data_IF_805197695142
#
_entry.id   IF_805197695142
#
_cell.length_a   1.000
_cell.length_b   1.000
_cell.length_c   1.000
_cell.angle_alpha   90.00
_cell.angle_beta   90.00
_cell.angle_gamma   90.00
#
_symmetry.space_group_name_H-M   'P 1'
#
loop_
_entity.id
_entity.type
_entity.pdbx_description
1 polymer ?
#
# COMPACT_ATOMS: atom_id res chain seq x y z
N UNK A 1 -48.64 -12.15 9.82
CA UNK A 1 -47.50 -11.04 9.57
C UNK A 1 -46.09 -11.67 9.89
N UNK A 2 -45.62 -12.29 8.92
CA UNK A 2 -44.42 -12.64 9.35
C UNK A 2 -43.25 -11.75 8.37
N UNK A 3 -42.39 -11.06 9.35
CA UNK A 3 -41.49 -10.32 8.60
C UNK A 3 -40.25 -10.63 8.05
N UNK A 4 -39.80 -10.89 6.49
CA UNK A 4 -39.29 -11.61 5.84
C UNK A 4 -37.91 -10.30 6.31
N UNK A 5 -36.97 -10.65 7.19
CA UNK A 5 -35.51 -10.63 7.13
C UNK A 5 -35.16 -10.43 6.30
N UNK A 6 -34.71 -9.46 5.61
CA UNK A 6 -33.56 -9.25 4.22
C UNK A 6 -32.00 -9.66 4.70
N UNK A 7 -31.83 -10.60 4.16
CA UNK A 7 -30.24 -11.06 4.06
C UNK A 7 -29.14 -10.06 3.58
N UNK A 8 -27.94 -9.94 4.69
CA UNK A 8 -26.69 -8.91 4.19
C UNK A 8 -26.31 -9.23 2.96
N UNK A 9 -26.34 -10.68 2.70
CA UNK A 9 -25.42 -11.37 1.41
C UNK A 9 -25.58 -10.26 -0.07
N UNK A 10 -26.83 -9.70 -0.38
CA UNK A 10 -26.85 -9.10 -1.73
C UNK A 10 -26.10 -7.72 -1.22
N UNK A 11 -25.64 -6.90 -0.18
CA UNK A 11 -24.96 -5.90 -0.73
C UNK A 11 -23.74 -5.31 -0.97
N UNK A 12 -23.18 -6.82 -0.54
CA UNK A 12 -21.76 -6.68 -0.99
C UNK A 12 -20.87 -6.86 -2.22
N UNK A 13 -22.12 -8.08 -3.40
CA UNK A 13 -21.64 -7.97 -4.20
C UNK A 13 -22.12 -7.10 -5.64
N UNK A 14 -22.87 -6.28 -4.97
CA UNK A 14 -23.47 -5.27 -5.78
C UNK A 14 -22.34 -4.08 -6.18
N UNK A 15 -21.32 -3.62 -5.57
CA UNK A 15 -20.55 -2.42 -5.44
C UNK A 15 -19.51 -3.04 -7.06
N UNK A 16 -19.49 -4.01 -6.45
CA UNK A 16 -18.44 -4.91 -8.11
C UNK A 16 -18.85 -4.22 -9.31
N UNK A 17 -20.16 -4.81 -9.16
CA UNK A 17 -21.20 -4.72 -10.34
C UNK A 17 -21.80 -3.58 -11.15
N UNK A 18 -21.83 -2.65 -10.19
CA UNK A 18 -22.45 -1.41 -10.38
C UNK A 18 -21.04 -0.46 -11.24
N UNK A 19 -19.42 -0.70 -10.41
CA UNK A 19 -18.42 0.12 -10.78
C UNK A 19 -18.03 -0.38 -12.33
N UNK A 20 -18.18 -2.21 -12.39
CA UNK A 20 -17.80 -2.56 -14.06
C UNK A 20 -18.81 -1.32 -14.74
N UNK A 21 -20.08 -1.74 -14.58
CA UNK A 21 -21.36 -0.85 -15.42
C UNK A 21 -20.93 0.17 -15.75
N UNK A 22 -20.28 1.17 -14.85
CA UNK A 22 -19.98 2.32 -14.83
C UNK A 22 -18.79 2.62 -15.86
N UNK A 23 -17.72 1.63 -15.79
CA UNK A 23 -16.38 1.58 -16.45
C UNK A 23 -17.00 1.41 -18.18
N UNK A 24 -17.66 0.46 -18.03
CA UNK A 24 -18.52 0.22 -19.44
C UNK A 24 -19.23 1.29 -20.07
N UNK A 25 -19.66 1.95 -19.29
CA UNK A 25 -20.83 2.99 -20.08
C UNK A 25 -19.77 4.03 -20.44
N UNK A 26 -18.63 3.96 -19.83
CA UNK A 26 -17.20 5.21 -20.28
C UNK A 26 -16.65 4.75 -21.26
N UNK A 27 -16.12 3.62 -21.55
CA UNK A 27 -15.24 3.07 -22.50
C UNK A 27 -16.57 3.04 -23.63
N UNK A 28 -17.91 2.98 -23.40
CA UNK A 28 -18.82 2.63 -24.50
C UNK A 28 -18.78 4.26 -25.19
N UNK A 29 -19.27 5.16 -24.44
CA UNK A 29 -19.13 6.62 -24.85
C UNK A 29 -17.62 7.15 -25.17
N UNK A 30 -16.57 6.48 -25.26
CA UNK A 30 -15.30 6.98 -25.66
C UNK A 30 -15.11 7.05 -27.22
N UNK A 31 -15.01 8.06 -27.71
CA UNK A 31 -15.14 8.62 -29.16
C UNK A 31 -13.58 8.33 -29.94
N UNK A 32 -12.54 8.79 -29.38
CA UNK A 32 -11.09 8.21 -29.25
C UNK A 32 -11.11 6.66 -29.27
N UNK A 33 -11.51 6.42 -30.76
CA UNK A 33 -11.43 5.03 -31.17
C UNK A 33 -11.10 4.78 -32.32
N UNK A 34 -10.37 4.03 -33.00
CA UNK A 34 -9.73 3.71 -34.31
C UNK A 34 -11.20 2.58 -34.62
N UNK A 35 -11.39 3.01 -35.61
CA UNK A 35 -12.57 1.54 -36.43
C UNK A 35 -12.44 0.47 -36.72
N UNK A 36 -11.27 0.48 -37.91
CA UNK A 36 -10.06 -0.98 -37.52
C UNK A 36 -8.86 -0.68 -38.36
N UNK A 37 -8.38 -1.42 -38.02
CA UNK A 37 -7.06 -2.24 -38.38
C UNK A 37 -6.54 -3.22 -39.06
N UNK A 38 -5.65 -2.97 -40.20
CA UNK A 38 -4.76 -3.82 -40.93
C UNK A 38 -3.52 -5.00 -39.84
N UNK A 39 -3.64 -6.25 -39.85
CA UNK A 39 -2.81 -7.14 -39.26
C UNK A 39 -1.15 -6.03 -38.90
N UNK A 40 -0.52 -6.15 -38.22
CA UNK A 40 0.78 -5.98 -38.09
C UNK A 40 0.75 -4.52 -38.35
N UNK A 41 -0.35 -3.56 -37.69
CA UNK A 41 -0.13 -2.28 -37.53
C UNK A 41 0.14 -1.94 -36.78
N UNK A 42 1.09 -0.53 -36.33
CA UNK A 42 0.99 -0.13 -34.70
C UNK A 42 0.29 0.18 -33.80
N UNK A 43 -0.20 0.17 -32.69
CA UNK A 43 -0.84 0.92 -31.61
C UNK A 43 0.18 2.02 -31.18
N UNK A 44 0.17 3.07 -31.50
CA UNK A 44 1.13 4.48 -31.00
C UNK A 44 0.38 5.31 -29.40
N UNK A 45 -1.08 5.08 -29.75
CA UNK A 45 -1.16 6.27 -28.57
C UNK A 45 -2.56 5.33 -28.49
N UNK A 46 -3.26 5.87 -27.54
CA UNK A 46 -5.32 5.26 -27.03
C UNK A 46 -5.60 5.87 -28.40
N UNK A 47 -6.61 6.57 -29.22
CA UNK A 47 -6.83 6.57 -29.98
C UNK A 47 -6.55 5.64 -31.63
N UNK A 48 -5.68 4.76 -31.57
CA UNK A 48 -5.45 3.59 -31.93
C UNK A 48 -6.29 2.36 -31.80
N UNK A 49 -6.99 2.17 -30.94
CA UNK A 49 -6.89 0.70 -30.00
C UNK A 49 -8.92 1.43 -30.76
N UNK A 50 -9.13 0.05 -31.14
CA UNK A 50 -11.10 -0.28 -31.07
C UNK A 50 -11.94 0.14 -30.24
N UNK A 51 -12.88 -0.11 -30.46
CA UNK A 51 -13.68 0.40 -29.05
C UNK A 51 -13.82 -1.26 -28.44
N UNK A 52 -14.28 -2.66 -28.80
CA UNK A 52 -13.49 -3.74 -28.74
C UNK A 52 -12.42 -3.59 -27.99
N UNK A 53 -10.76 -3.15 -28.54
CA UNK A 53 -10.05 -3.35 -27.49
C UNK A 53 -9.84 -2.76 -26.44
N UNK A 54 -10.50 -1.54 -26.36
CA UNK A 54 -10.71 -0.66 -24.95
C UNK A 54 -11.57 -1.71 -23.85
N UNK A 55 -12.77 -2.40 -24.55
CA UNK A 55 -13.59 -2.52 -23.76
C UNK A 55 -13.41 -4.37 -22.67
N UNK A 56 -12.09 -4.78 -23.86
CA UNK A 56 -11.13 -5.50 -23.39
C UNK A 56 -10.10 -5.45 -22.50
N UNK A 57 -9.84 -4.08 -21.94
CA UNK A 57 -9.46 -3.65 -20.82
C UNK A 57 -9.72 -2.95 -20.05
N UNK A 58 -11.01 -3.50 -19.71
CA UNK A 58 -12.05 -2.81 -18.26
C UNK A 58 -11.46 -3.84 -16.85
N UNK A 59 -11.52 -4.86 -17.25
CA UNK A 59 -11.01 -5.27 -16.07
C UNK A 59 -9.90 -5.37 -15.41
N UNK A 60 -8.79 -4.47 -16.70
CA UNK A 60 -7.34 -4.14 -15.48
C UNK A 60 -7.86 -2.62 -15.17
N UNK A 61 -8.60 -1.79 -16.02
CA UNK A 61 -8.78 -0.72 -14.96
C UNK A 61 -9.50 -0.76 -13.95
N UNK A 62 -10.85 -1.74 -13.69
CA UNK A 62 -11.27 -2.62 -12.18
C UNK A 62 -10.70 -2.61 -11.05
N UNK A 63 -9.60 -3.95 -11.49
CA UNK A 63 -8.13 -3.52 -10.42
C UNK A 63 -7.84 -1.85 -10.00
N UNK A 64 -7.35 -1.15 -11.13
CA UNK A 64 -6.82 0.16 -10.66
C UNK A 64 -7.92 1.07 -9.79
N UNK A 65 -9.01 0.71 -9.82
CA UNK A 65 -9.74 1.49 -9.07
C UNK A 65 -9.93 0.48 -7.93
N UNK A 66 -9.99 -0.76 -7.89
CA UNK A 66 -9.99 -1.93 -6.47
C UNK A 66 -8.74 -0.76 -5.39
N UNK A 67 -7.49 -0.68 -6.15
CA UNK A 67 -6.17 -0.41 -5.33
C UNK A 67 -6.67 0.96 -4.62
N UNK A 68 -7.83 1.79 -5.11
CA UNK A 68 -7.85 3.34 -4.11
C UNK A 68 -8.51 3.39 -3.03
N UNK A 69 -7.94 3.07 -2.15
CA UNK A 69 -9.00 2.51 -0.84
C UNK A 69 -9.00 3.90 0.01
N UNK A 70 -8.32 4.75 -0.04
CA UNK A 70 -8.31 6.18 0.23
C UNK A 70 -8.58 7.52 -0.16
N UNK A 71 -9.04 7.22 -1.27
CA UNK A 71 -9.90 8.62 -2.19
C UNK A 71 -11.48 8.55 -1.44
N UNK A 72 -11.80 9.72 -1.18
CA UNK A 72 -13.20 9.90 -0.89
C UNK A 72 -13.96 9.45 -2.23
N UNK A 73 -14.96 8.38 -2.00
CA UNK A 73 -15.93 8.07 -2.59
C UNK A 73 -16.08 8.46 -4.30
N UNK A 74 -15.53 8.93 -5.29
CA UNK A 74 -15.29 9.57 -6.26
C UNK A 74 -14.51 9.66 -6.57
N UNK A 75 -13.18 8.19 -6.68
CA UNK A 75 -12.47 8.28 -7.53
C UNK A 75 -13.09 8.08 -9.15
N UNK A 76 -13.12 9.21 -9.38
CA UNK A 76 -13.79 9.14 -10.73
C UNK A 76 -13.62 8.13 -12.18
N UNK A 77 -14.28 7.11 -11.94
CA UNK A 77 -13.84 5.68 -13.02
C UNK A 77 -13.42 6.49 -14.24
N UNK A 78 -13.61 7.31 -14.53
CA UNK A 78 -13.03 8.28 -15.96
C UNK A 78 -11.91 8.20 -15.24
N UNK A 79 -11.22 9.02 -14.59
CA UNK A 79 -10.29 9.40 -14.02
C UNK A 79 -9.10 7.93 -14.32
N UNK A 80 -10.18 6.73 -13.36
CA UNK A 80 -8.96 5.71 -13.70
C UNK A 80 -8.68 5.08 -15.14
N UNK A 81 -9.78 5.23 -15.34
CA UNK A 81 -9.59 5.25 -16.99
C UNK A 81 -8.40 5.22 -17.90
N UNK A 82 -8.30 6.84 -17.86
CA UNK A 82 -7.65 7.80 -18.32
C UNK A 82 -6.06 7.63 -17.99
N UNK A 83 -5.84 7.19 -16.26
CA UNK A 83 -4.64 6.46 -16.06
C UNK A 83 -4.13 5.64 -16.72
N UNK A 84 -5.20 4.56 -16.55
CA UNK A 84 -4.75 3.14 -17.40
C UNK A 84 -4.12 3.70 -18.54
N UNK A 85 -4.46 4.31 -19.36
CA UNK A 85 -4.70 4.61 -20.96
C UNK A 85 -3.12 5.22 -21.28
N UNK A 86 -3.18 6.57 -20.04
CA UNK A 86 -2.03 7.14 -19.74
C UNK A 86 -0.28 6.72 -19.34
N UNK A 87 -0.61 5.52 -18.89
CA UNK A 87 0.13 4.56 -18.47
C UNK A 87 0.52 3.57 -19.17
N UNK A 88 0.16 3.01 -19.72
CA UNK A 88 -0.05 2.37 -21.16
C UNK A 88 0.74 2.52 -22.34
N UNK A 89 0.73 3.86 -22.60
CA UNK A 89 1.11 4.70 -23.77
C UNK A 89 2.08 5.22 -23.20
N UNK A 90 2.56 5.39 -22.01
CA UNK A 90 3.95 6.50 -21.47
C UNK A 90 5.50 5.77 -21.75
N UNK A 91 5.55 6.80 -22.65
CA UNK A 91 7.07 6.24 -23.22
C UNK A 91 6.93 4.68 -23.98
N UNK A 92 6.04 4.08 -24.18
CA UNK A 92 5.51 3.15 -25.09
C UNK A 92 4.90 3.11 -26.07
N UNK A 93 5.00 2.14 -27.41
CA UNK A 93 4.03 1.79 -28.48
C UNK A 93 4.01 -0.09 -28.93
N UNK A 94 2.93 -0.74 -29.12
CA UNK A 94 3.32 -2.08 -29.21
C UNK A 94 4.59 -2.39 -30.63
N UNK A 95 5.45 -1.50 -30.75
CA UNK A 95 6.57 -1.74 -31.84
C UNK A 95 7.66 -2.46 -30.65
N UNK A 96 7.50 -1.98 -28.99
CA UNK A 96 8.06 -2.07 -28.16
C UNK A 96 7.82 -3.17 -27.21
N UNK A 97 9.05 -4.04 -26.79
CA UNK A 97 9.09 -5.04 -25.96
C UNK A 97 8.27 -5.31 -24.77
N UNK A 98 7.35 -5.95 -24.51
CA UNK A 98 6.83 -5.94 -23.44
C UNK A 98 7.24 -7.01 -22.32
N UNK A 99 8.72 -7.46 -21.82
CA UNK A 99 8.99 -8.92 -21.36
C UNK A 99 9.39 -7.90 -20.06
N UNK A 100 8.88 -6.98 -19.21
CA UNK A 100 9.28 -6.14 -18.20
C UNK A 100 8.08 -6.93 -17.41
N UNK A 101 8.90 -8.05 -16.42
CA UNK A 101 8.19 -7.86 -15.18
C UNK A 101 8.70 -6.67 -14.10
N UNK A 102 7.74 -5.82 -13.78
CA UNK A 102 8.46 -4.99 -12.70
C UNK A 102 8.82 -5.67 -11.17
N UNK A 103 9.57 -4.94 -10.95
CA UNK A 103 9.73 -5.89 -9.79
C UNK A 103 9.61 -4.98 -8.02
N UNK A 104 8.88 -5.48 -6.83
CA UNK A 104 8.45 -5.24 -5.95
C UNK A 104 9.50 -4.36 -4.86
N UNK A 105 9.93 -3.00 -5.46
CA UNK A 105 10.88 -2.27 -4.63
C UNK A 105 10.76 -2.85 -2.79
N UNK A 106 12.24 -3.44 -2.07
CA UNK A 106 12.32 -3.06 -0.83
C UNK A 106 12.24 -1.85 -0.63
N UNK A 107 11.33 -2.18 0.69
CA UNK A 107 11.66 -1.11 2.05
C UNK A 107 12.85 -0.49 2.23
N UNK A 108 12.68 0.74 1.75
CA UNK A 108 13.76 1.93 2.01
C UNK A 108 13.57 2.12 3.66
N UNK A 109 14.02 1.70 4.27
CA UNK A 109 14.00 2.02 5.86
C UNK A 109 14.73 3.32 6.54
N UNK A 110 15.92 3.86 5.54
CA UNK A 110 15.76 5.51 5.64
C UNK A 110 14.60 6.57 5.36
N UNK A 111 14.06 5.73 4.49
CA UNK A 111 12.53 6.40 3.77
C UNK A 111 11.31 6.46 4.35
N UNK A 112 11.35 5.32 5.53
CA UNK A 112 9.96 5.50 5.83
C UNK A 112 9.97 6.18 7.40
N UNK A 113 10.96 6.18 8.31
CA UNK A 113 11.34 7.05 9.83
C UNK A 113 10.91 8.75 9.25
N UNK A 114 10.21 9.35 10.56
CA UNK A 114 10.09 10.53 10.62
C UNK A 114 11.44 10.84 11.94
N UNK A 115 11.89 12.20 10.86
CA UNK A 115 13.36 13.00 12.25
C UNK A 115 12.19 13.14 13.36
N UNK A 116 12.17 13.07 14.41
CA UNK A 116 11.62 13.56 15.38
C UNK A 116 12.27 14.23 16.63
N UNK A 117 13.54 14.06 16.82
CA UNK A 117 14.37 14.66 17.35
C UNK A 117 16.24 14.41 17.23
N UNK A 118 16.39 14.72 18.06
CA UNK A 118 18.00 14.60 18.40
C UNK A 118 18.47 13.54 19.86
N UNK A 119 19.76 12.79 19.56
CA UNK A 119 20.01 12.44 21.36
C UNK A 119 20.38 13.52 22.18
N UNK A 120 19.70 13.02 23.30
CA UNK A 120 20.38 13.83 24.14
C UNK A 120 21.85 14.04 24.81
N UNK A 121 21.65 12.28 24.49
CA UNK A 121 23.51 11.95 25.80
C UNK A 121 23.50 11.11 24.73
N UNK A 122 24.86 10.54 24.61
CA UNK A 122 25.63 9.54 23.30
C UNK A 122 24.77 8.28 23.95
N UNK A 123 24.40 7.62 23.20
CA UNK A 123 23.62 6.31 22.51
C UNK A 123 24.48 4.98 22.97
N UNK A 124 24.57 3.75 23.41
CA UNK A 124 25.31 2.33 23.01
C UNK A 124 25.47 1.88 22.14
N UNK A 125 26.62 1.27 21.24
CA UNK A 125 26.40 0.68 20.12
C UNK A 125 25.59 -0.42 20.41
N UNK A 126 25.26 -1.39 18.84
CA UNK A 126 24.65 -2.54 19.09
C UNK A 126 25.67 -3.33 19.73
N UNK A 127 25.44 -4.53 20.13
CA UNK A 127 25.74 -5.36 20.70
C UNK A 127 26.81 -6.04 19.68
N UNK A 128 26.01 -6.34 18.83
CA UNK A 128 27.31 -7.20 17.20
C UNK A 128 28.61 -6.47 17.04
N UNK A 129 28.82 -4.89 17.59
CA UNK A 129 30.13 -4.43 16.99
C UNK A 129 30.73 -4.91 18.28
N UNK A 130 30.69 -5.54 19.03
CA UNK A 130 30.92 -5.67 20.38
C UNK A 130 32.64 -5.96 20.21
N UNK A 131 33.64 -7.01 19.00
CA UNK A 131 34.32 -6.98 18.47
C UNK A 131 35.60 -5.84 18.59
N UNK A 132 35.22 -4.80 17.71
CA UNK A 132 36.11 -3.66 17.52
C UNK A 132 36.27 -2.58 18.83
N UNK A 133 37.15 -2.32 18.47
CA UNK A 133 37.73 -1.22 19.41
C UNK A 133 36.62 -0.03 19.95
N UNK A 134 35.89 0.57 20.93
CA UNK A 134 34.51 1.17 21.09
C UNK A 134 35.04 2.53 20.37
N UNK A 135 35.11 3.03 18.94
CA UNK A 135 34.69 4.07 18.37
C UNK A 135 33.33 4.05 18.39
N UNK A 136 32.79 5.30 19.09
CA UNK A 136 31.20 5.56 19.18
C UNK A 136 30.98 6.00 17.81
N UNK A 137 29.97 5.41 16.57
CA UNK A 137 29.47 6.08 15.54
C UNK A 137 29.14 7.06 15.75
N UNK A 138 29.01 8.18 14.72
CA UNK A 138 28.09 9.81 14.44
C UNK A 138 26.85 9.79 14.77
N UNK A 139 26.40 8.48 14.36
CA UNK A 139 24.55 8.69 14.71
C UNK A 139 24.43 8.11 16.29
N UNK A 140 25.63 7.86 17.04
CA UNK A 140 25.10 7.55 18.75
C UNK A 140 25.71 8.81 19.77
N UNK A 141 26.02 9.58 18.79
CA UNK A 141 26.91 11.15 19.78
C UNK A 141 25.10 11.80 20.05
N UNK A 142 25.91 12.35 20.96
CA UNK A 142 24.78 13.52 21.67
C UNK A 142 24.21 14.53 20.36
N UNK A 143 23.31 14.43 19.79
CA UNK A 143 22.92 15.88 19.11
C UNK A 143 22.86 15.34 17.32
N UNK A 144 23.18 13.99 17.66
CA UNK A 144 22.72 12.88 16.63
C UNK A 144 21.04 12.67 16.46
N UNK A 145 20.92 12.83 14.95
CA UNK A 145 19.21 12.34 14.76
C UNK A 145 18.60 11.28 15.15
N UNK A 146 17.48 11.51 16.20
CA UNK A 146 16.93 10.77 16.25
C UNK A 146 15.34 10.49 15.60
N UNK A 147 15.33 9.22 14.69
CA UNK A 147 14.02 9.18 14.07
C UNK A 147 13.17 8.12 14.87
N UNK A 148 11.84 7.89 13.98
CA UNK A 148 10.57 6.98 14.49
C UNK A 148 10.29 6.53 12.98
N UNK A 149 10.16 5.20 13.33
CA UNK A 149 9.28 4.70 12.20
C UNK A 149 8.11 4.08 12.25
N UNK A 150 7.13 3.51 11.87
CA UNK A 150 6.22 1.97 11.83
C UNK A 150 6.44 0.98 11.54
N UNK A 151 6.59 -0.33 11.83
CA UNK A 151 6.18 -1.38 11.15
C UNK A 151 5.13 -2.18 11.39
N UNK A 152 4.27 -2.61 10.52
CA UNK A 152 3.51 -4.24 10.30
C UNK A 152 3.87 -5.19 10.45
N UNK A 153 3.13 -6.25 11.45
CA UNK A 153 3.52 -7.49 11.80
C UNK A 153 3.98 -8.46 10.77
N UNK A 154 3.37 -8.62 10.05
CA UNK A 154 3.42 -9.23 8.75
C UNK A 154 4.91 -8.86 7.90
N UNK A 155 5.42 -7.56 8.00
CA UNK A 155 6.68 -6.92 8.09
C UNK A 155 7.63 -7.35 8.75
N UNK A 156 7.48 -7.26 9.97
CA UNK A 156 8.20 -7.52 11.05
C UNK A 156 8.65 -9.29 10.96
N UNK A 157 7.62 -10.19 10.29
CA UNK A 157 8.31 -11.49 10.78
C UNK A 157 9.02 -11.74 9.23
N UNK A 158 8.99 -11.40 8.14
CA UNK A 158 9.91 -11.28 6.86
C UNK A 158 11.42 -10.48 7.40
N UNK A 159 11.19 -9.72 8.05
CA UNK A 159 12.60 -8.46 8.05
C UNK A 159 13.52 -9.65 9.29
N UNK A 160 13.12 -10.19 9.98
CA UNK A 160 13.22 -10.14 11.46
C UNK A 160 13.43 -11.80 11.80
N UNK A 161 12.62 -12.80 10.67
CA UNK A 161 12.30 -14.01 10.90
C UNK A 161 11.01 -14.89 11.69
N UNK A 162 11.15 -15.77 12.08
CA UNK A 162 10.36 -16.33 12.99
C UNK A 162 11.04 -16.68 14.50
N UNK A 163 10.70 -15.70 15.64
CA UNK A 163 11.21 -15.72 16.80
C UNK A 163 9.68 -15.56 18.08
N UNK A 164 10.78 -15.79 19.51
CA UNK A 164 10.20 -15.69 20.37
C UNK A 164 10.39 -14.23 20.78
N UNK A 165 9.08 -13.14 20.82
CA UNK A 165 8.46 -12.07 20.21
C UNK A 165 8.43 -11.48 21.67
N UNK A 166 7.97 -12.30 22.70
CA UNK A 166 8.11 -12.57 24.01
C UNK A 166 8.63 -11.97 24.72
N UNK A 167 10.16 -11.90 24.58
CA UNK A 167 11.51 -11.45 25.41
C UNK A 167 11.45 -9.99 25.64
N UNK A 168 11.73 -9.87 26.93
CA UNK A 168 11.33 -8.34 27.40
C UNK A 168 13.06 -7.55 26.79
N UNK A 169 14.15 -8.03 26.18
CA UNK A 169 14.76 -7.27 25.24
C UNK A 169 14.44 -6.41 24.26
N UNK A 170 13.19 -6.73 23.67
CA UNK A 170 12.79 -6.16 22.21
C UNK A 170 11.81 -5.33 23.21
N UNK A 171 11.01 -5.14 24.22
CA UNK A 171 9.94 -3.72 25.16
C UNK A 171 11.19 -2.83 24.76
N UNK A 172 12.74 -3.19 25.66
CA UNK A 172 13.53 -1.81 25.92
C UNK A 172 14.39 -1.19 24.71
N UNK A 173 14.56 -2.33 23.53
CA UNK A 173 15.34 -2.56 22.69
C UNK A 173 15.19 -1.76 21.48
N UNK A 174 13.98 -2.40 20.66
CA UNK A 174 13.45 -2.04 19.62
C UNK A 174 12.19 -1.39 19.64
N UNK A 175 11.64 -1.59 20.80
CA UNK A 175 10.30 -0.41 20.81
C UNK A 175 10.82 0.86 21.46
N UNK A 176 11.56 0.87 22.07
CA UNK A 176 12.16 1.91 23.33
C UNK A 176 11.37 2.13 24.42
N UNK A 177 10.65 1.07 24.57
CA UNK A 177 9.94 1.15 25.64
C UNK A 177 7.88 1.64 25.43
N UNK A 178 8.01 1.62 24.03
CA UNK A 178 6.38 1.84 23.52
C UNK A 178 5.89 0.60 23.59
N UNK A 179 4.44 0.46 23.99
CA UNK A 179 3.17 -1.03 23.77
C UNK A 179 3.22 -1.26 22.36
N UNK A 180 3.43 -2.60 21.93
CA UNK A 180 3.50 -3.72 20.80
C UNK A 180 1.84 -3.33 20.65
N UNK A 181 1.36 -2.55 19.58
CA UNK A 181 -0.25 -3.19 19.14
C UNK A 181 -0.69 -4.17 19.54
N UNK A 182 -1.57 -4.96 19.98
CA UNK A 182 -2.49 -5.79 20.13
C UNK A 182 -2.75 -6.59 18.59
N UNK A 183 -2.79 -5.63 17.75
CA UNK A 183 -3.22 -5.60 16.48
C UNK A 183 -2.17 -5.56 15.52
N UNK A 184 -0.62 -5.85 16.02
CA UNK A 184 -0.02 -6.24 14.77
C UNK A 184 0.46 -4.88 14.17
N UNK A 185 1.23 -3.97 14.73
CA UNK A 185 1.88 -3.14 14.52
C UNK A 185 2.52 -2.77 15.63
N UNK A 186 3.45 -1.60 15.40
CA UNK A 186 4.61 -1.38 16.31
C UNK A 186 5.54 -0.09 15.80
N UNK A 187 5.43 1.17 16.70
CA UNK A 187 6.64 2.16 16.55
C UNK A 187 8.34 1.79 16.69
N UNK A 188 8.73 2.32 15.72
CA UNK A 188 10.20 2.01 16.16
C UNK A 188 11.26 3.04 16.21
N UNK A 189 12.01 3.11 17.31
CA UNK A 189 12.90 4.18 17.10
C UNK A 189 14.43 4.18 16.94
N UNK A 190 14.92 4.42 15.64
CA UNK A 190 16.01 4.06 15.01
C UNK A 190 17.34 5.74 14.68
N UNK A 191 18.44 5.54 14.76
CA UNK A 191 19.44 6.53 14.81
C UNK A 191 19.42 6.44 12.97
N UNK A 192 20.33 7.36 12.90
CA UNK A 192 20.02 7.80 11.87
C UNK A 192 20.83 6.99 9.95
N UNK A 193 21.61 5.43 11.44
CA UNK A 193 21.88 4.66 9.92
C UNK A 193 20.93 3.10 10.38
N UNK A 194 19.62 3.62 10.73
CA UNK A 194 18.68 2.25 10.81
C UNK A 194 18.55 1.73 11.88
N UNK A 195 19.86 1.71 12.90
CA UNK A 195 19.91 0.62 14.56
C UNK A 195 18.96 1.10 15.07
N UNK A 196 18.09 0.48 15.94
CA UNK A 196 17.41 0.59 16.76
C UNK A 196 18.30 1.64 18.13
N UNK A 197 16.77 2.67 18.80
CA UNK A 197 17.26 3.31 19.68
C UNK A 197 16.50 3.35 20.85
N UNK A 198 16.97 3.54 21.89
CA UNK A 198 16.17 3.49 23.13
C UNK A 198 15.37 4.79 22.95
N UNK A 199 14.23 5.27 23.03
CA UNK A 199 13.34 6.50 23.39
C UNK A 199 14.09 7.41 24.40
N UNK A 200 14.42 6.63 25.40
CA UNK A 200 14.57 7.28 27.04
C UNK A 200 16.27 8.20 26.46
N UNK A 201 16.36 8.33 25.40
CA UNK A 201 17.83 9.17 25.04
C UNK A 201 17.35 10.35 23.87
N UNK A 202 16.04 10.16 23.50
CA UNK A 202 15.68 10.80 22.46
C UNK A 202 15.13 12.16 23.47
N UNK A 203 15.92 13.37 22.82
CA UNK A 203 15.25 14.94 23.02
C UNK A 203 14.05 15.05 21.75
N UNK A 204 12.73 15.57 21.96
CA UNK A 204 11.99 15.74 20.66
C UNK A 204 12.23 17.30 20.49
N UNK A 205 12.06 17.38 19.00
CA UNK A 205 12.84 19.33 18.81
C UNK A 205 11.76 19.68 19.43
N UNK A 206 11.98 21.30 19.40
CA UNK A 206 11.01 22.30 20.63
C UNK A 206 9.97 22.45 19.41
N UNK A 207 8.46 22.16 20.63
CA UNK A 207 7.61 22.17 20.27
C UNK A 207 6.82 21.01 19.85
N UNK A 208 7.58 19.95 19.44
CA UNK A 208 7.06 18.38 19.25
C UNK A 208 6.86 17.39 19.93
N UNK A 209 5.47 16.86 20.06
CA UNK A 209 4.96 16.27 21.35
C UNK A 209 5.24 14.28 20.65
N UNK A 210 5.24 14.09 21.59
CA UNK A 210 5.51 12.66 21.59
C UNK A 210 4.02 11.70 20.40
N UNK A 211 2.68 12.50 20.43
CA UNK A 211 2.24 12.13 20.03
C UNK A 211 2.07 12.95 17.90
N UNK A 212 2.83 14.02 17.79
CA UNK A 212 2.85 14.33 16.96
C UNK A 212 4.09 13.84 16.39
N UNK A 213 5.35 12.84 17.20
CA UNK A 213 6.14 11.97 16.28
C UNK A 213 5.48 10.97 15.71
N UNK A 214 4.76 10.43 16.40
CA UNK A 214 3.29 9.47 16.11
C UNK A 214 2.95 9.37 15.23
N UNK A 215 2.08 10.67 14.93
CA UNK A 215 1.37 11.40 13.91
C UNK A 215 2.39 11.09 12.35
N UNK A 216 3.47 11.26 12.55
CA UNK A 216 4.42 11.92 11.58
C UNK A 216 5.07 10.64 11.24
N UNK A 217 4.85 9.34 11.99
CA UNK A 217 5.54 8.46 11.71
C UNK A 217 4.60 7.47 11.14
N UNK A 218 3.32 7.60 11.63
CA UNK A 218 2.22 6.80 10.57
C UNK A 218 2.36 7.41 9.03
N UNK A 219 1.87 8.82 9.08
CA UNK A 219 1.91 9.84 7.71
C UNK A 219 3.06 9.33 6.61
N UNK A 220 4.32 9.08 7.17
CA UNK A 220 5.41 8.91 6.50
C UNK A 220 5.98 7.50 5.70
N UNK A 221 4.96 6.58 6.99
CA UNK A 221 4.94 5.09 6.12
C UNK A 221 4.13 5.22 5.45
N UNK A 222 2.74 5.38 5.51
CA UNK A 222 1.66 5.21 4.53
C UNK A 222 1.85 6.07 3.05
N UNK A 223 2.53 7.38 2.94
CA UNK A 223 2.75 7.56 2.25
C UNK A 223 4.40 6.95 1.07
N UNK A 224 4.98 6.27 1.71
CA UNK A 224 6.07 5.85 1.17
C UNK A 224 5.19 4.24 0.53
N UNK A 225 4.66 3.70 1.33
CA UNK A 225 4.19 2.11 1.46
C UNK A 225 3.18 2.63 0.51
N UNK A 226 1.96 3.37 0.06
CA UNK A 226 0.82 3.84 -1.00
C UNK A 226 1.85 3.99 -2.48
N UNK A 227 3.12 4.86 -2.26
CA UNK A 227 3.82 5.42 -3.14
C UNK A 227 5.22 3.78 -3.97
N UNK A 228 4.95 2.97 -3.02
CA UNK A 228 6.15 2.00 -3.43
C UNK A 228 4.82 0.96 -4.13
N UNK A 229 3.28 0.32 -3.34
CA UNK A 229 2.62 -0.40 -4.12
C UNK A 229 2.06 -0.11 -5.28
N UNK A 230 1.44 1.25 -4.90
CA UNK A 230 0.00 1.80 -6.29
C UNK A 230 1.48 2.07 -7.47
N UNK A 231 2.81 2.42 -7.41
CA UNK A 231 3.87 2.51 -8.40
C UNK A 231 3.76 1.03 -8.97
N UNK A 232 4.14 0.04 -8.58
CA UNK A 232 4.16 -1.33 -8.79
C UNK A 232 3.28 -2.12 -9.05
N UNK A 233 1.80 -1.43 -8.74
CA UNK A 233 0.58 -2.66 -9.72
C UNK A 233 0.13 -1.58 -10.54
N UNK A 234 0.18 -0.90 -10.70
CA UNK A 234 0.20 0.38 -11.43
C UNK A 234 0.94 -0.33 -13.33
N UNK A 235 2.10 -0.58 -12.91
CA UNK A 235 3.19 -0.95 -13.63
C UNK A 235 3.08 -2.64 -14.23
N UNK A 236 2.34 -3.30 -13.39
CA UNK A 236 1.85 -4.41 -13.47
C UNK A 236 0.81 -4.85 -14.49
N UNK A 237 -0.09 -4.00 -13.70
CA UNK A 237 -1.43 -3.62 -14.76
C UNK A 237 -1.38 -3.43 -16.35
N UNK A 238 -0.29 -2.13 -16.27
CA UNK A 238 0.47 -1.60 -17.77
C UNK A 238 0.78 -2.30 -18.83
N UNK A 239 1.63 -3.41 -18.04
CA UNK A 239 2.02 -4.46 -18.47
C UNK A 239 1.39 -5.57 -19.29
N UNK A 240 0.49 -5.40 -18.67
CA UNK A 240 -0.73 -6.40 -18.87
C UNK A 240 -0.99 -6.39 -20.13
N UNK A 241 -2.02 -5.10 -20.12
CA UNK A 241 -2.42 -4.16 -21.43
C UNK A 241 -1.73 -4.02 -22.48
N UNK A 242 -0.32 -3.99 -22.02
CA UNK A 242 1.02 -3.66 -23.64
C UNK A 242 1.02 -5.53 -24.18
N UNK A 243 1.21 -6.45 -22.85
CA UNK A 243 1.15 -7.39 -23.80
C UNK A 243 -0.41 -8.06 -24.52
N UNK A 244 -1.30 -7.17 -24.31
CA UNK A 244 -2.57 -7.51 -24.93
C UNK A 244 -2.64 -6.85 -26.26
N UNK A 245 -2.18 -5.87 -26.09
CA UNK A 245 -1.89 -4.56 -26.95
C UNK A 245 -1.12 -4.81 -28.36
N UNK A 246 0.03 -5.49 -27.81
CA UNK A 246 1.10 -5.90 -28.43
C UNK A 246 0.51 -7.29 -29.61
N UNK A 247 -0.39 -8.13 -29.40
CA UNK A 247 -1.15 -9.19 -29.70
C UNK A 247 -2.00 -8.30 -30.67
N UNK A 248 -2.93 -7.67 -30.60
CA UNK A 248 -3.96 -7.44 -31.00
C UNK A 248 -3.33 -6.22 -32.44
N UNK A 249 -2.36 -5.80 -32.23
CA UNK A 249 -1.05 -5.72 -33.49
C UNK A 249 -0.77 -5.98 -34.21
N UNK A 250 -0.79 -6.89 -33.94
CA UNK A 250 -0.21 -8.38 -34.90
C UNK A 250 -1.42 -8.76 -35.78
N UNK A 251 -2.73 -9.26 -34.52
CA UNK A 251 -3.42 -10.17 -35.28
C UNK A 251 -4.08 -8.86 -36.23
N UNK A 252 -4.20 -7.56 -36.33
CA UNK A 252 -5.01 -6.54 -36.99
C UNK A 252 -6.64 -6.58 -36.37
N UNK A 253 -7.52 -6.36 -37.02
CA UNK A 253 -9.26 -6.59 -36.16
C UNK A 253 -10.31 -7.11 -36.68
N UNK A 254 -9.78 -7.49 -37.74
CA UNK A 254 -10.80 -8.59 -38.23
C UNK A 254 -11.49 -9.59 -37.17
N UNK A 255 -10.64 -9.91 -35.59
CA UNK A 255 -11.37 -10.62 -34.87
C UNK A 255 -11.73 -10.08 -33.79
N UNK A 256 -12.70 -10.47 -32.96
CA UNK A 256 -12.67 -10.02 -31.36
C UNK A 256 -11.72 -10.12 -30.81
N UNK A 257 -10.99 -9.06 -30.17
CA UNK A 257 -9.90 -8.53 -29.23
C UNK A 257 -9.88 -9.79 -27.97
N UNK A 258 -8.90 -10.98 -28.41
CA UNK A 258 -8.65 -11.88 -27.96
C UNK A 258 -8.01 -11.41 -26.27
N UNK A 259 -8.19 -11.94 -25.41
CA UNK A 259 -7.21 -11.66 -23.79
C UNK A 259 -6.80 -13.23 -23.67
N UNK A 260 -5.49 -13.32 -23.83
CA UNK A 260 -5.05 -14.75 -23.62
C UNK A 260 -4.65 -15.08 -22.48
N UNK A 261 -5.10 -16.17 -21.49
CA UNK A 261 -4.58 -16.47 -20.37
C UNK A 261 -3.61 -15.87 -19.41
N UNK A 262 -2.53 -15.83 -19.93
CA UNK A 262 -0.78 -15.23 -19.73
C UNK A 262 -1.07 -13.99 -20.04
N UNK A 263 -2.02 -13.26 -20.21
CA UNK A 263 -2.70 -11.89 -20.22
C UNK A 263 -3.22 -11.07 -19.02
N UNK A 264 -4.17 -12.03 -18.18
CA UNK A 264 -4.94 -12.05 -17.62
C UNK A 264 -3.86 -11.79 -16.40
N UNK A 265 -4.58 -10.89 -15.30
CA UNK A 265 -3.94 -10.28 -13.80
C UNK A 265 -4.62 -11.44 -12.65
N UNK A 266 -4.15 -12.47 -11.91
CA UNK A 266 -4.60 -13.03 -10.67
C UNK A 266 -5.12 -11.81 -9.93
N UNK A 267 -5.90 -11.86 -8.79
CA UNK A 267 -5.65 -11.21 -7.30
C UNK A 267 -4.38 -11.19 -6.82
N UNK A 268 -3.85 -12.61 -6.59
CA UNK A 268 -2.26 -12.78 -6.33
C UNK A 268 -1.54 -12.04 -6.41
N UNK A 269 -1.87 -11.33 -8.16
CA UNK A 269 -0.40 -10.60 -8.81
C UNK A 269 -0.44 -9.02 -8.31
N UNK A 270 -1.40 -8.63 -7.54
CA UNK A 270 -1.39 -7.67 -7.29
C UNK A 270 -1.26 -6.97 -5.64
N UNK A 271 -0.40 -6.69 -5.66
CA UNK A 271 -0.13 -6.39 -3.88
C UNK A 271 -0.62 -5.59 -3.32
N UNK A 272 -1.78 -5.56 -2.25
CA UNK A 272 -2.36 -5.28 -0.96
C UNK A 272 -1.83 -4.07 -0.61
N UNK A 273 -3.01 -3.00 -0.44
CA UNK A 273 -2.35 -1.17 0.06
C UNK A 273 -2.53 -1.93 1.47
N UNK A 274 -1.73 -2.13 2.19
CA UNK A 274 -2.15 -2.03 3.99
C UNK A 274 -1.36 -0.69 4.35
N UNK A 275 -2.44 0.00 5.02
CA UNK A 275 -2.08 1.35 5.52
C UNK A 275 -1.86 1.12 6.86
N UNK A 276 -0.57 2.07 7.74
CA UNK A 276 -0.34 2.16 9.12
C UNK A 276 -1.78 2.61 9.48
N UNK A 277 -2.62 3.96 9.02
CA UNK A 277 -3.40 4.86 9.19
C UNK A 277 -4.56 3.33 9.70
N UNK A 278 -4.54 2.71 9.05
CA UNK A 278 -6.23 1.67 8.85
C UNK A 278 -6.00 0.66 10.16
N UNK A 279 -4.57 0.42 10.23
CA UNK A 279 -4.12 -0.69 11.64
C UNK A 279 -4.53 0.25 13.04
N UNK A 280 -4.03 1.30 13.10
CA UNK A 280 -4.29 2.23 14.14
C UNK A 280 -5.84 2.66 14.36
N UNK A 281 -6.32 2.69 13.48
CA UNK A 281 -7.95 3.25 13.66
C UNK A 281 -8.49 1.69 13.68
N UNK A 282 -8.28 0.85 13.53
CA UNK A 282 -9.09 -0.97 13.90
C UNK A 282 -8.39 -1.45 15.31
N UNK A 283 -7.38 -0.41 15.78
CA UNK A 283 -6.98 -0.65 16.98
C UNK A 283 -7.77 0.33 17.78
N UNK A 284 -7.95 1.49 17.54
CA UNK A 284 -9.11 2.44 18.21
C UNK A 284 -10.21 2.14 18.33
N UNK A 285 -10.74 1.38 17.73
CA UNK A 285 -11.98 1.00 17.48
C UNK A 285 -12.39 -0.20 18.83
N UNK A 286 -11.34 -1.13 18.49
CA UNK A 286 -11.26 -2.12 19.33
C UNK A 286 -11.30 -1.87 20.77
N UNK A 287 -10.55 -1.26 21.11
CA UNK A 287 -10.44 -0.29 22.19
C UNK A 287 -11.56 0.30 23.02
N UNK A 288 -11.75 0.96 22.12
CA UNK A 288 -13.38 1.07 22.14
C UNK A 288 -14.40 0.68 22.86
N UNK A 289 -14.54 -0.75 21.72
CA UNK A 289 -15.54 -1.56 21.69
C UNK A 289 -15.42 -1.90 23.01
N UNK A 290 -14.10 -2.75 23.48
CA UNK A 290 -14.11 -3.33 25.04
C UNK A 290 -14.14 -2.43 25.93
N UNK A 291 -14.02 -0.98 25.79
CA UNK A 291 -14.25 -0.23 27.22
C UNK A 291 -15.88 -0.10 27.38
N UNK A 292 -16.58 0.02 26.33
CA UNK A 292 -18.31 -0.22 26.52
C UNK A 292 -18.42 -1.48 27.17
N UNK A 293 -17.92 -2.38 26.49
CA UNK A 293 -18.38 -3.66 27.03
C UNK A 293 -17.98 -3.93 28.71
N UNK A 294 -16.71 -3.62 29.12
CA UNK A 294 -16.49 -3.45 30.57
C UNK A 294 -17.32 -2.45 31.33
N UNK A 295 -17.84 -1.10 31.09
CA UNK A 295 -18.84 0.06 31.13
C UNK A 295 -19.89 -0.60 31.53
N UNK A 296 -20.75 -1.58 30.59
CA UNK A 296 -22.22 -2.11 30.78
C UNK A 296 -22.11 -3.13 31.82
N UNK A 297 -21.23 -4.01 31.87
CA UNK A 297 -20.94 -5.18 32.67
C UNK A 297 -20.89 -4.85 34.31
N UNK A 298 -19.92 -3.46 34.53
CA UNK A 298 -19.77 -2.79 35.77
C UNK A 298 -20.66 -2.44 36.01
N UNK A 299 -22.06 -2.06 35.36
CA UNK A 299 -23.10 -1.43 35.98
C UNK A 299 -24.11 -1.95 35.75
N UNK A 300 -24.21 -3.38 35.11
CA UNK A 300 -24.94 -4.72 35.68
C UNK A 300 -25.03 -5.10 36.66
N UNK A 301 -23.73 -5.20 37.55
CA UNK A 301 -23.09 -5.84 38.81
C UNK A 301 -23.63 -5.03 39.84
N UNK A 302 -23.76 -3.79 39.48
CA UNK A 302 -24.39 -2.52 40.94
C UNK A 302 -26.12 -2.50 41.21
N UNK A 303 -27.11 -3.29 40.33
CA UNK A 303 -28.04 -3.93 40.61
C UNK A 303 -28.77 -5.39 41.18
N UNK A 304 -27.48 -5.80 42.11
CA UNK A 304 -28.14 -6.54 42.75
C UNK A 304 -28.38 -6.36 44.26
#
# INVERSE_FOLDING_TARGET
>A
MSAQASSPVAMSDAVPEQQRRLLLDIVTNDSDVKESRSPNTPVLKPGHLTKGEKMALVDLAEKLVAMQKSLPKQADEARCYQVLLGDIFKSWTSKDKTDHSPALLPRKLPGMNAQVGVLKTNHPEPDDEAEKPPQQSAARLAGAPALLGMILFPEFEAMYGEGPWDEPIWEDTLWGGDIMSLSGWAFLWRDQDGHPLKHRFVKFADGVTKKDAQVRAIMEYDRNESERIITYNRERIANAARRRISKWAKDGTDGTPRVDEDDRLAESEIEKLELAFDRVQETAQLLRDISDSLFTRSLGSTLL
#
